data_IF_164945027224
#
_entry.id   IF_164945027224
#
_cell.length_a   1.000
_cell.length_b   1.000
_cell.length_c   1.000
_cell.angle_alpha   90.00
_cell.angle_beta   90.00
_cell.angle_gamma   90.00
#
_symmetry.space_group_name_H-M   'P 1'
#
loop_
_entity.id
_entity.type
_entity.pdbx_description
1 polymer ?
#
# COMPACT_ATOMS: atom_id res chain seq x y z
N UNK A 1 -4.16 -8.20 1.02
CA UNK A 1 -3.44 -8.91 2.05
C UNK A 1 -4.44 -8.91 2.57
N UNK A 2 -4.35 -9.98 4.02
CA UNK A 2 -5.03 -9.94 5.30
C UNK A 2 -4.65 -9.34 6.21
N UNK A 3 -5.37 -9.34 7.33
CA UNK A 3 -4.65 -8.69 8.43
C UNK A 3 -4.16 -10.04 9.51
N UNK A 4 -2.90 -9.34 9.85
CA UNK A 4 -1.89 -11.14 10.32
C UNK A 4 -2.71 -11.34 12.07
N UNK A 5 -3.06 -9.88 12.05
CA UNK A 5 -3.91 -10.12 13.93
C UNK A 5 -4.85 -8.79 13.76
N UNK A 6 -6.24 -9.56 14.23
CA UNK A 6 -7.22 -8.83 14.65
C UNK A 6 -6.81 -7.47 15.71
N UNK A 7 -6.08 -8.01 16.49
CA UNK A 7 -5.33 -7.02 17.48
C UNK A 7 -4.72 -5.98 16.99
N UNK A 8 -3.71 -6.32 15.89
CA UNK A 8 -3.06 -5.43 15.71
C UNK A 8 -3.17 -4.77 14.26
N UNK A 9 -4.03 -4.11 13.86
CA UNK A 9 -4.57 -3.43 12.73
C UNK A 9 -3.53 -3.36 11.46
N UNK A 10 -2.38 -2.40 12.44
CA UNK A 10 -0.78 -2.08 11.94
C UNK A 10 -0.21 -3.39 11.22
N UNK A 11 -0.63 -4.60 11.48
CA UNK A 11 0.09 -5.83 11.16
C UNK A 11 -0.52 -6.37 9.79
N UNK A 12 0.03 -6.25 8.43
CA UNK A 12 -1.02 -6.78 7.24
C UNK A 12 0.08 -8.01 6.41
N UNK A 13 -0.44 -8.90 6.96
CA UNK A 13 0.24 -10.50 6.12
C UNK A 13 -0.05 -10.51 4.46
N UNK A 14 0.76 -9.94 3.74
CA UNK A 14 0.50 -10.45 2.04
C UNK A 14 0.76 -11.72 1.73
N UNK A 15 -0.81 -11.85 0.93
CA UNK A 15 -0.89 -13.66 0.47
C UNK A 15 -0.01 -13.97 0.01
N UNK A 16 0.89 -13.41 -1.33
CA UNK A 16 1.43 -13.50 -2.41
C UNK A 16 2.92 -13.83 -1.96
N UNK A 17 3.05 -13.47 -0.95
CA UNK A 17 4.76 -13.64 -0.71
C UNK A 17 5.00 -14.06 0.98
N UNK A 18 3.76 -14.31 1.84
CA UNK A 18 3.33 -14.67 3.67
C UNK A 18 4.10 -13.63 4.20
N UNK A 19 4.70 -12.30 3.45
CA UNK A 19 5.72 -11.60 3.77
C UNK A 19 4.74 -10.37 5.22
N UNK A 20 4.35 -10.61 6.63
CA UNK A 20 4.22 -9.73 7.20
C UNK A 20 5.14 -8.31 7.40
N UNK A 21 4.06 -7.27 6.99
CA UNK A 21 4.50 -5.95 6.72
C UNK A 21 3.94 -5.10 8.01
N UNK A 22 4.46 -4.46 8.20
CA UNK A 22 4.13 -3.60 9.79
C UNK A 22 3.97 -1.84 9.30
N UNK A 23 3.05 -0.97 9.45
CA UNK A 23 2.03 0.04 8.88
C UNK A 23 1.34 -0.30 7.83
N UNK A 24 0.14 -1.03 8.21
CA UNK A 24 -1.12 -1.05 7.81
C UNK A 24 -1.06 -1.29 6.32
N UNK A 25 -2.43 -1.07 5.91
CA UNK A 25 -2.83 -1.19 4.47
C UNK A 25 -1.73 -0.88 3.34
N UNK A 26 -1.71 0.36 3.60
CA UNK A 26 -0.58 1.37 2.79
C UNK A 26 0.74 0.94 2.11
N UNK A 27 1.26 0.51 3.51
CA UNK A 27 2.91 -0.27 3.63
C UNK A 27 2.79 -1.61 2.39
N UNK A 28 1.90 -2.02 3.06
CA UNK A 28 1.02 -3.44 2.05
C UNK A 28 0.93 -3.35 0.41
N UNK A 29 0.04 -2.33 -0.22
CA UNK A 29 0.08 -1.57 -1.32
C UNK A 29 1.36 -1.34 -1.79
N UNK A 30 2.26 -0.80 -1.14
CA UNK A 30 3.46 -0.17 -1.40
C UNK A 30 4.29 -1.46 -2.11
N UNK A 31 4.34 -2.41 -1.07
CA UNK A 31 4.80 -3.54 -0.95
C UNK A 31 4.45 -4.71 -2.25
N UNK A 32 3.18 -4.64 -2.55
CA UNK A 32 2.99 -5.36 -3.44
C UNK A 32 2.97 -4.91 -5.01
N UNK A 33 2.79 -3.43 -5.20
CA UNK A 33 2.59 -2.73 -6.08
C UNK A 33 4.30 -2.16 -6.68
N UNK A 34 5.51 -2.58 -6.06
CA UNK A 34 6.47 -1.99 -5.96
C UNK A 34 7.09 -0.57 -5.58
N UNK A 35 6.33 0.00 -5.58
CA UNK A 35 6.10 1.33 -5.51
C UNK A 35 6.27 1.65 -4.06
N UNK A 36 7.69 2.34 -4.33
CA UNK A 36 8.22 2.96 -2.90
C UNK A 36 9.85 2.25 -2.47
N UNK A 37 10.55 2.92 -1.94
CA UNK A 37 12.24 2.63 -1.96
C UNK A 37 12.40 1.46 -0.41
N UNK A 38 11.40 2.14 0.60
CA UNK A 38 11.81 1.89 1.97
C UNK A 38 11.17 0.43 2.53
N UNK A 39 10.31 -0.04 1.26
CA UNK A 39 9.62 -1.00 1.59
C UNK A 39 10.15 -2.69 1.12
N UNK A 40 9.96 -3.83 1.57
CA UNK A 40 10.41 -4.91 0.99
C UNK A 40 9.30 -5.12 -0.44
N UNK A 41 10.28 -5.60 -1.99
CA UNK A 41 9.25 -5.64 -2.98
C UNK A 41 8.71 -7.09 -2.77
N UNK A 42 7.55 -7.23 -3.26
CA UNK A 42 6.54 -8.85 -3.15
C UNK A 42 7.43 -9.50 -4.82
N UNK A 43 8.28 -10.74 -4.46
CA UNK A 43 8.78 -11.50 -5.31
C UNK A 43 7.64 -12.29 -5.61
N UNK A 44 6.81 -12.33 -5.31
CA UNK A 44 5.23 -13.49 -5.83
C UNK A 44 4.12 -12.36 -6.49
N UNK A 45 4.31 -11.68 -6.70
CA UNK A 45 3.27 -10.66 -6.77
C UNK A 45 2.43 -10.93 -8.25
N UNK A 46 1.73 -11.24 -8.68
CA UNK A 46 1.32 -11.12 -9.96
C UNK A 46 1.17 -9.87 -10.40
N UNK A 47 1.08 -9.31 -11.92
CA UNK A 47 0.66 -8.17 -12.57
C UNK A 47 -0.22 -7.83 -12.32
N UNK A 48 -1.15 -8.15 -12.21
CA UNK A 48 -2.49 -7.73 -12.06
C UNK A 48 -2.53 -7.37 -10.48
N UNK A 49 -2.24 -8.01 -9.71
CA UNK A 49 -2.04 -7.74 -8.31
C UNK A 49 -1.35 -5.69 -7.80
N UNK A 50 -0.18 -5.95 -8.86
CA UNK A 50 0.67 -5.13 -9.05
C UNK A 50 -0.12 -3.49 -9.32
N UNK A 51 -0.55 -3.97 -10.63
CA UNK A 51 -1.45 -3.06 -11.43
C UNK A 51 -3.04 -2.28 -10.72
N UNK A 52 -3.67 -3.29 -9.55
CA UNK A 52 -4.45 -2.52 -9.12
C UNK A 52 -4.11 -1.97 -7.55
N UNK A 53 -2.79 -2.44 -7.34
CA UNK A 53 -2.44 -1.97 -5.99
C UNK A 53 -1.65 -0.26 -5.99
N UNK A 54 -0.85 -0.55 -7.68
CA UNK A 54 -0.83 0.81 -8.27
C UNK A 54 -1.39 1.90 -8.44
N UNK A 55 -2.45 1.40 -8.76
CA UNK A 55 -4.28 3.01 -9.35
C UNK A 55 -4.45 2.83 -8.11
N UNK A 56 -4.59 2.05 -6.88
CA UNK A 56 -5.24 2.44 -5.73
C UNK A 56 -4.22 3.15 -4.68
N UNK A 57 -2.93 2.86 -4.72
CA UNK A 57 -2.02 4.12 -4.42
C UNK A 57 -1.76 5.65 -4.92
N UNK A 58 -2.17 5.42 -6.40
CA UNK A 58 -2.26 6.55 -7.22
C UNK A 58 -3.33 7.57 -7.11
N UNK A 59 -4.21 7.26 -6.74
CA UNK A 59 -5.51 7.48 -6.53
C UNK A 59 -5.61 8.35 -5.13
N UNK A 60 -4.84 7.85 -4.07
CA UNK A 60 -4.63 8.11 -2.64
C UNK A 60 -3.51 9.21 -2.99
N UNK A 61 -2.71 9.25 -3.59
CA UNK A 61 -1.93 9.92 -3.99
C UNK A 61 -2.25 11.23 -4.38
N UNK A 62 -3.26 11.46 -5.45
CA UNK A 62 -3.91 12.35 -6.02
C UNK A 62 -5.29 12.98 -5.04
N UNK A 63 -5.84 12.42 -4.66
CA UNK A 63 -6.88 12.64 -3.75
C UNK A 63 -5.90 13.76 -2.38
N UNK A 64 -5.12 13.03 -2.26
CA UNK A 64 -3.95 14.20 -1.22
C UNK A 64 -3.39 15.20 -1.54
N UNK A 65 -3.51 15.05 -2.71
CA UNK A 65 -2.63 16.68 -3.74
C UNK A 65 -3.61 17.39 -3.77
N UNK A 66 -4.81 16.70 -4.23
CA UNK A 66 -5.73 17.76 -4.55
C UNK A 66 -6.38 18.30 -2.89
N UNK A 67 -6.63 17.71 -1.97
CA UNK A 67 -6.68 18.21 -0.33
C UNK A 67 -5.74 19.21 -0.20
N UNK A 68 -4.57 19.21 -0.46
CA UNK A 68 -3.60 20.13 0.06
C UNK A 68 -3.46 20.83 -0.35
N UNK A 69 -3.51 21.05 -1.76
CA UNK A 69 -3.95 22.01 -3.25
C UNK A 69 -4.83 23.44 -2.65
N UNK A 70 -6.16 22.67 -1.96
CA UNK A 70 -7.01 23.31 -1.29
C UNK A 70 -6.93 23.88 -0.30
N UNK A 71 -6.14 23.43 0.69
CA UNK A 71 -5.66 24.16 1.69
C UNK A 71 -4.58 24.91 1.88
N UNK A 72 -4.11 25.04 0.34
CA UNK A 72 -2.82 26.11 0.40
C UNK A 72 -3.48 27.20 -0.05
N UNK A 73 -4.58 27.49 -0.91
CA UNK A 73 -5.62 28.43 -1.88
C UNK A 73 -6.25 29.31 -0.48
N UNK A 74 -6.56 28.89 0.76
CA UNK A 74 -7.60 29.61 1.99
C UNK A 74 -6.73 30.49 2.57
#
# INVERSE_FOLDING_TARGET
>A
GSLADVSNMDKVKCLFCNHVIIGGVYRHKQHVAHVGNFVAKCKKSSQEAKDRCKKSLEEASKKRREKTSRELEL
#
